data_IF_168144541244
#
_entry.id   IF_168144541244
#
_cell.length_a   1.000
_cell.length_b   1.000
_cell.length_c   1.000
_cell.angle_alpha   90.00
_cell.angle_beta   90.00
_cell.angle_gamma   90.00
#
_symmetry.space_group_name_H-M   'P 1'
#
loop_
_entity.id
_entity.type
_entity.pdbx_description
1 polymer ?
#
# COMPACT_ATOMS: atom_id res chain seq x y z
N UNK A 1 -20.56 -6.18 -26.30
CA UNK A 1 -19.77 -4.76 -25.85
C UNK A 1 -19.99 -4.28 -24.04
N UNK A 2 -18.56 -4.26 -23.67
CA UNK A 2 -18.82 -3.39 -22.42
C UNK A 2 -18.94 -2.39 -22.64
N UNK A 3 -20.24 -1.63 -21.78
CA UNK A 3 -20.42 -0.46 -21.56
C UNK A 3 -20.12 0.00 -20.50
N UNK A 4 -19.76 1.41 -20.34
CA UNK A 4 -19.72 2.45 -19.03
C UNK A 4 -20.01 1.50 -17.60
N UNK A 5 -21.33 1.43 -18.09
CA UNK A 5 -22.20 1.15 -16.95
C UNK A 5 -22.04 -0.23 -16.21
N UNK A 6 -21.28 -1.02 -17.02
CA UNK A 6 -20.84 -2.51 -17.36
C UNK A 6 -19.74 -2.25 -16.55
N UNK A 7 -18.61 -1.70 -16.94
CA UNK A 7 -17.42 -1.31 -16.60
C UNK A 7 -17.59 -0.62 -14.89
N UNK A 8 -18.01 0.24 -14.82
CA UNK A 8 -18.08 0.71 -13.46
C UNK A 8 -18.70 -0.40 -12.20
N UNK A 9 -19.92 -1.01 -12.91
CA UNK A 9 -20.26 -2.08 -12.05
C UNK A 9 -18.93 -3.15 -11.63
N UNK A 10 -18.11 -3.62 -12.37
CA UNK A 10 -17.16 -4.42 -12.46
C UNK A 10 -16.24 -4.15 -11.54
N UNK A 11 -15.83 -2.65 -11.96
CA UNK A 11 -14.80 -1.95 -10.59
C UNK A 11 -15.36 -1.82 -9.34
N UNK A 12 -16.77 -1.86 -9.27
CA UNK A 12 -17.64 -1.43 -7.58
C UNK A 12 -17.60 -3.29 -7.53
N UNK A 13 -17.09 -4.37 -8.01
CA UNK A 13 -17.81 -5.22 -7.48
C UNK A 13 -15.98 -5.80 -7.13
N UNK A 14 -15.31 -5.13 -6.92
CA UNK A 14 -13.39 -5.76 -6.84
C UNK A 14 -13.67 -5.59 -5.45
N UNK A 15 -12.75 -6.77 -5.04
CA UNK A 15 -12.42 -6.64 -3.38
C UNK A 15 -11.28 -5.90 -3.11
N UNK A 16 -10.52 -5.47 -4.24
CA UNK A 16 -9.55 -4.07 -3.63
C UNK A 16 -10.05 -2.83 -3.59
N UNK A 17 -9.51 -1.95 -3.00
CA UNK A 17 -9.78 -0.76 -3.29
C UNK A 17 -9.20 -0.16 -4.14
N UNK A 18 -10.34 0.69 -5.31
CA UNK A 18 -10.09 0.61 -6.16
C UNK A 18 -10.15 2.82 -6.56
N UNK A 19 -9.69 3.53 -7.22
CA UNK A 19 -9.47 5.10 -6.81
C UNK A 19 -9.05 5.48 -8.32
N UNK A 20 -9.99 6.62 -8.66
CA UNK A 20 -9.11 7.23 -10.15
C UNK A 20 -9.14 8.44 -9.43
N UNK A 21 -7.64 9.22 -9.60
CA UNK A 21 -7.38 10.49 -9.34
C UNK A 21 -7.41 11.06 -10.56
N UNK A 22 -7.45 12.96 -10.56
CA UNK A 22 -7.09 13.68 -11.35
C UNK A 22 -5.96 14.56 -11.12
N UNK A 23 -5.07 15.01 -11.50
CA UNK A 23 -3.86 15.83 -11.44
C UNK A 23 -4.76 17.71 -11.66
N UNK A 24 -4.58 18.08 -11.05
CA UNK A 24 -4.48 19.54 -10.33
C UNK A 24 -3.20 20.17 -9.74
N UNK A 25 -2.83 20.73 -11.13
CA UNK A 25 -1.05 21.20 -10.62
C UNK A 25 -0.01 19.92 -9.92
N UNK A 26 0.40 20.42 -8.35
CA UNK A 26 0.99 19.40 -8.18
C UNK A 26 -0.41 18.43 -6.73
N UNK A 27 -1.04 18.88 -7.07
CA UNK A 27 -2.32 17.54 -6.24
C UNK A 27 -2.37 16.87 -6.78
N UNK A 28 -3.45 15.89 -6.60
CA UNK A 28 -4.18 14.53 -7.25
C UNK A 28 -5.27 13.91 -6.67
N UNK A 29 -6.46 14.89 -6.89
CA UNK A 29 -7.81 14.86 -6.89
C UNK A 29 -8.40 13.96 -6.56
N UNK A 30 -8.89 13.31 -5.80
CA UNK A 30 -9.57 11.95 -5.72
C UNK A 30 -11.14 12.19 -6.52
N UNK A 31 -11.54 11.56 -7.50
CA UNK A 31 -12.58 11.50 -8.23
C UNK A 31 -13.57 10.53 -8.56
N UNK A 32 -13.40 9.04 -8.03
CA UNK A 32 -13.79 8.02 -7.94
C UNK A 32 -13.11 7.12 -6.88
N UNK A 33 -14.22 6.39 -6.35
CA UNK A 33 -13.86 5.27 -5.25
C UNK A 33 -14.90 4.18 -5.59
N UNK A 34 -14.59 2.91 -5.26
CA UNK A 34 -15.10 1.71 -5.15
C UNK A 34 -15.53 1.43 -3.60
N UNK A 35 -16.61 0.70 -3.55
CA UNK A 35 -17.08 0.14 -2.21
C UNK A 35 -16.20 -0.68 -1.38
N UNK A 36 -15.16 -0.97 -2.05
CA UNK A 36 -14.18 -1.81 -1.26
C UNK A 36 -13.01 -0.90 -0.74
N UNK A 37 -12.67 0.31 -1.30
CA UNK A 37 -11.98 1.18 -1.03
C UNK A 37 -12.57 2.29 0.25
N UNK A 38 -14.27 2.23 0.27
CA UNK A 38 -15.41 2.52 1.29
C UNK A 38 -14.83 2.04 2.43
N UNK A 39 -14.64 0.43 2.26
CA UNK A 39 -14.77 -0.46 3.41
C UNK A 39 -13.31 -0.75 3.84
N UNK A 40 -12.13 -0.30 2.81
CA UNK A 40 -10.83 -0.61 3.64
C UNK A 40 -10.21 0.68 4.20
N UNK A 41 -10.85 1.62 4.12
CA UNK A 41 -10.25 2.89 4.43
C UNK A 41 -11.50 3.64 5.58
N UNK A 42 -12.60 3.16 6.15
CA UNK A 42 -14.07 3.48 7.12
C UNK A 42 -14.05 4.69 6.66
N UNK A 43 -13.69 5.48 5.33
CA UNK A 43 -14.04 6.55 4.88
C UNK A 43 -15.70 6.43 4.15
N UNK A 44 -16.84 7.10 4.05
CA UNK A 44 -17.75 7.40 2.95
C UNK A 44 -17.48 7.85 1.42
N UNK A 45 -17.59 7.49 0.91
CA UNK A 45 -17.53 7.91 -0.75
C UNK A 45 -17.57 9.37 -0.75
N UNK A 46 -18.15 10.21 -0.35
CA UNK A 46 -18.64 11.72 -0.25
C UNK A 46 -17.53 12.20 0.72
N UNK A 47 -17.24 11.69 1.67
CA UNK A 47 -16.21 11.98 2.29
C UNK A 47 -14.95 11.66 1.47
N UNK A 48 -14.36 10.94 0.64
CA UNK A 48 -13.20 10.33 -0.09
C UNK A 48 -12.77 11.67 -1.32
N UNK A 49 -14.34 12.21 -2.43
CA UNK A 49 -14.38 12.60 -3.18
C UNK A 49 -13.44 13.96 -3.01
N UNK A 50 -13.06 14.34 -4.61
CA UNK A 50 -12.37 15.42 -3.85
C UNK A 50 -11.46 16.72 -2.88
N UNK A 51 -11.00 15.31 -2.67
CA UNK A 51 -10.06 15.20 -1.19
C UNK A 51 -8.82 14.91 -2.40
N UNK A 52 -7.55 15.76 -1.69
CA UNK A 52 -5.95 15.26 -1.78
C UNK A 52 -6.02 13.64 -1.33
N UNK A 53 -5.05 12.84 -1.93
CA UNK A 53 -4.95 11.09 -1.97
C UNK A 53 -4.05 11.37 -0.49
N UNK A 54 -3.30 12.49 0.01
CA UNK A 54 -2.19 12.12 0.92
C UNK A 54 -3.44 12.03 2.77
N UNK A 55 -4.80 12.20 2.24
CA UNK A 55 -5.74 12.05 3.70
C UNK A 55 -5.35 10.69 4.61
N UNK A 56 -4.67 9.86 3.81
CA UNK A 56 -5.16 8.19 4.92
C UNK A 56 -2.94 8.11 5.21
N UNK A 57 -2.45 9.17 5.28
CA UNK A 57 -0.99 9.46 5.48
C UNK A 57 -1.10 10.13 7.30
N UNK A 58 -2.46 10.36 7.33
CA UNK A 58 -2.60 11.04 9.00
C UNK A 58 -1.37 11.11 9.50
N UNK A 59 -0.45 12.13 9.17
CA UNK A 59 0.91 12.54 9.42
C UNK A 59 2.14 11.81 8.94
N UNK A 60 1.98 10.75 9.30
CA UNK A 60 3.03 9.61 9.11
C UNK A 60 3.61 9.84 7.50
N UNK A 61 4.43 10.88 7.09
CA UNK A 61 4.86 11.31 6.13
C UNK A 61 6.07 10.97 5.70
N UNK A 62 6.89 10.32 6.81
CA UNK A 62 8.41 10.09 6.75
C UNK A 62 8.39 9.12 6.31
N UNK A 63 7.77 8.68 5.06
CA UNK A 63 8.20 6.98 4.59
C UNK A 63 8.83 7.36 3.27
N UNK A 64 9.82 6.05 3.06
CA UNK A 64 10.37 6.51 1.49
C UNK A 64 9.72 5.97 0.69
N UNK A 65 8.76 5.23 1.07
CA UNK A 65 7.63 5.04 -0.27
C UNK A 65 6.30 6.02 -0.81
N UNK A 66 6.84 7.07 -0.06
CA UNK A 66 5.78 8.33 -0.71
C UNK A 66 6.64 9.08 -1.32
N UNK A 67 8.38 9.64 -0.86
CA UNK A 67 9.29 9.90 -2.42
C UNK A 67 9.17 9.35 -3.29
N UNK A 68 9.23 7.99 -3.00
CA UNK A 68 8.87 7.39 -5.08
C UNK A 68 7.56 7.65 -5.35
N UNK A 69 6.31 7.23 -4.70
CA UNK A 69 5.55 7.86 -5.92
C UNK A 69 5.27 8.97 -5.81
N UNK A 70 5.61 10.03 -5.14
CA UNK A 70 5.60 11.51 -5.87
C UNK A 70 6.51 11.73 -6.92
N UNK A 71 7.73 11.49 -7.18
CA UNK A 71 8.73 10.88 -8.33
C UNK A 71 7.98 10.26 -9.23
N UNK A 72 7.40 9.21 -9.39
CA UNK A 72 6.50 8.85 -9.79
C UNK A 72 5.38 9.16 -10.51
N UNK A 73 4.42 9.80 -9.91
CA UNK A 73 3.56 10.70 -10.45
C UNK A 73 3.79 11.53 -11.22
N UNK A 74 4.71 12.09 -10.83
CA UNK A 74 5.39 13.80 -11.65
C UNK A 74 5.84 13.33 -13.00
N UNK A 75 6.80 12.31 -12.52
CA UNK A 75 7.46 11.44 -14.44
C UNK A 75 6.37 10.91 -14.63
N UNK A 76 4.95 10.84 -14.36
CA UNK A 76 3.67 10.16 -15.58
C UNK A 76 4.34 8.69 -15.26
N UNK A 77 5.26 7.88 -14.15
CA UNK A 77 5.61 6.30 -14.57
C UNK A 77 4.46 5.33 -13.48
N UNK A 78 4.28 4.46 -14.02
CA UNK A 78 3.46 3.72 -12.89
C UNK A 78 4.29 2.97 -12.06
N UNK A 79 3.97 2.91 -10.58
CA UNK A 79 4.55 2.18 -9.58
C UNK A 79 3.72 1.40 -8.92
N UNK A 80 4.11 0.49 -7.65
CA UNK A 80 3.86 -0.64 -6.83
C UNK A 80 4.80 -0.19 -5.34
N UNK A 81 4.32 0.45 -4.46
CA UNK A 81 4.91 0.43 -2.99
C UNK A 81 4.12 -0.05 -2.15
N UNK A 82 4.63 -0.31 -0.83
CA UNK A 82 4.35 -0.93 0.08
C UNK A 82 4.11 0.32 0.96
N UNK A 83 3.44 1.05 1.97
CA UNK A 83 3.22 2.18 2.66
C UNK A 83 2.21 2.01 3.73
N UNK A 84 2.45 2.43 5.33
CA UNK A 84 1.32 2.44 6.08
C UNK A 84 0.27 3.75 5.82
N UNK A 85 -0.57 3.48 5.63
CA UNK A 85 -2.03 4.02 5.65
C UNK A 85 -2.85 4.30 6.89
N UNK A 86 -3.73 5.08 7.44
CA UNK A 86 -4.67 5.13 8.47
C UNK A 86 -6.13 5.33 7.86
N UNK A 87 -6.55 4.40 8.96
CA UNK A 87 -8.47 4.27 8.68
C UNK A 87 -8.87 5.43 9.44
N UNK A 88 -9.94 5.92 9.19
CA UNK A 88 -11.16 6.70 9.70
C UNK A 88 -10.95 6.93 10.97
N UNK A 89 -10.93 5.75 11.56
CA UNK A 89 -11.00 5.26 13.39
C UNK A 89 -9.38 5.58 13.87
N UNK A 90 -8.52 5.66 12.63
CA UNK A 90 -6.83 5.55 13.57
C UNK A 90 -6.03 4.78 13.29
N UNK A 91 -6.79 3.43 13.26
CA UNK A 91 -6.39 2.23 12.89
C UNK A 91 -5.07 2.54 11.85
N UNK A 92 -4.37 1.66 11.54
CA UNK A 92 -2.93 1.66 10.42
C UNK A 92 -3.16 0.67 9.69
N UNK A 93 -2.83 0.40 8.56
CA UNK A 93 -2.62 -1.19 7.73
C UNK A 93 -1.81 -0.70 7.09
N UNK A 94 -1.11 -1.79 6.67
CA UNK A 94 -0.03 -1.91 4.92
C UNK A 94 -0.88 -1.70 3.99
N UNK A 95 -0.73 -0.81 3.33
CA UNK A 95 -1.23 -0.96 2.02
C UNK A 95 -0.32 -1.21 0.78
N UNK A 96 -0.44 -1.87 0.39
CA UNK A 96 -0.15 -1.92 -1.40
C UNK A 96 -0.51 -1.31 -2.32
N UNK A 97 0.20 -0.50 -2.12
CA UNK A 97 -0.38 0.86 -3.60
C UNK A 97 -0.04 0.53 -4.99
N UNK A 98 -0.78 0.55 -5.72
CA UNK A 98 -0.18 0.48 -7.31
C UNK A 98 -0.97 1.79 -7.99
N UNK A 99 0.05 2.93 -8.81
CA UNK A 99 -0.57 3.79 -9.25
C UNK A 99 -0.09 3.82 -10.64
N UNK A 100 -1.10 3.94 -11.73
CA UNK A 100 -1.05 3.55 -12.79
C UNK A 100 -1.56 4.88 -14.01
N UNK A 101 -0.86 5.55 -14.34
CA UNK A 101 -1.35 6.69 -15.41
C UNK A 101 -2.16 6.43 -16.71
N UNK A 102 -3.38 7.53 -16.58
CA UNK A 102 -4.25 6.85 -18.02
C UNK A 102 -4.45 7.92 -18.90
N UNK A 103 -3.96 8.18 -19.75
CA UNK A 103 -3.54 9.45 -20.37
C UNK A 103 -5.25 9.40 -21.20
N UNK A 104 -5.88 10.69 -21.43
CA UNK A 104 -7.69 10.67 -21.73
C UNK A 104 -7.12 11.23 -23.28
N UNK A 105 -7.64 10.84 -24.27
CA UNK A 105 -7.60 11.39 -25.67
C UNK A 105 -8.58 12.38 -25.75
N UNK A 106 -9.87 12.72 -25.18
CA UNK A 106 -10.99 12.84 -25.48
C UNK A 106 -10.86 14.11 -24.56
N UNK A 107 -10.38 14.68 -23.30
CA UNK A 107 -9.78 15.64 -23.00
C UNK A 107 -8.61 16.72 -22.63
N UNK A 108 -7.87 15.55 -23.08
CA UNK A 108 -6.33 15.60 -23.60
C UNK A 108 -5.63 15.63 -21.32
N UNK A 109 -5.99 14.94 -20.48
CA UNK A 109 -6.00 14.79 -19.26
C UNK A 109 -5.22 13.88 -18.71
N UNK A 110 -4.13 13.37 -17.62
CA UNK A 110 -3.49 12.27 -17.32
C UNK A 110 -4.72 12.24 -15.60
N UNK A 111 -4.92 11.12 -15.60
CA UNK A 111 -5.48 10.53 -14.97
C UNK A 111 -4.94 9.32 -14.17
N UNK A 112 -5.19 9.01 -12.87
CA UNK A 112 -4.28 7.87 -12.13
C UNK A 112 -4.96 6.70 -11.49
N UNK A 113 -5.12 5.34 -12.00
CA UNK A 113 -5.90 4.58 -11.36
C UNK A 113 -5.05 4.12 -10.01
N UNK A 114 -5.31 3.94 -8.93
CA UNK A 114 -5.05 3.76 -7.68
C UNK A 114 -5.75 2.57 -7.14
N UNK A 115 -4.75 1.18 -6.63
CA UNK A 115 -5.36 -0.06 -6.49
C UNK A 115 -4.64 -0.23 -5.10
N UNK A 116 -5.49 -0.47 -4.35
CA UNK A 116 -5.13 -0.47 -2.92
C UNK A 116 -5.17 -2.27 -2.22
N UNK A 117 -4.41 -2.82 -1.60
CA UNK A 117 -4.51 -3.91 -0.98
C UNK A 117 -4.15 -3.76 -0.01
N UNK A 118 -4.82 -4.21 1.39
CA UNK A 118 -4.36 -4.36 2.82
C UNK A 118 -3.56 -5.70 2.95
N UNK A 119 -1.70 -5.59 2.84
CA UNK A 119 -1.21 -6.46 3.19
C UNK A 119 -0.31 -6.89 4.74
N UNK A 120 -1.48 -6.25 5.31
CA UNK A 120 -0.82 -6.59 6.82
C UNK A 120 -0.68 -7.42 7.56
N UNK A 121 -1.59 -8.67 6.85
CA UNK A 121 -1.40 -9.80 7.38
C UNK A 121 0.09 -10.89 6.86
N UNK A 122 0.29 -10.09 5.82
CA UNK A 122 1.48 -10.65 5.05
C UNK A 122 2.52 -9.87 5.89
N UNK A 123 2.51 -8.80 5.95
CA UNK A 123 3.76 -8.08 6.70
C UNK A 123 4.04 -8.73 7.86
N UNK A 124 3.08 -8.85 8.62
CA UNK A 124 3.20 -9.59 9.98
C UNK A 124 3.31 -11.19 9.90
N UNK A 125 3.44 -11.59 9.06
CA UNK A 125 4.11 -13.15 9.00
C UNK A 125 4.91 -12.98 8.37
N UNK A 126 5.80 -11.81 7.50
CA UNK A 126 7.23 -11.93 7.20
C UNK A 126 8.06 -11.45 8.14
N UNK A 127 7.03 -10.50 9.04
CA UNK A 127 8.28 -10.39 10.10
C UNK A 127 8.16 -11.27 11.25
N UNK A 128 7.46 -12.37 11.47
CA UNK A 128 7.30 -13.43 12.47
C UNK A 128 8.41 -14.46 11.83
N UNK A 129 8.32 -14.56 10.45
CA UNK A 129 9.33 -15.35 10.11
C UNK A 129 10.70 -14.89 10.43
N UNK A 130 11.38 -13.50 9.72
CA UNK A 130 12.35 -12.85 10.34
C UNK A 130 12.88 -12.53 11.72
N UNK A 131 11.83 -12.67 12.32
CA UNK A 131 12.19 -13.00 14.70
C UNK A 131 12.77 -14.51 14.22
N UNK A 132 11.87 -15.43 13.42
CA UNK A 132 12.04 -16.82 14.13
C UNK A 132 13.30 -17.61 13.34
N UNK A 133 13.41 -16.72 12.24
CA UNK A 133 15.00 -16.98 11.71
C UNK A 133 16.11 -16.65 12.77
N UNK A 134 16.21 -15.10 12.62
CA UNK A 134 17.05 -14.24 13.71
C UNK A 134 17.34 -15.13 15.37
N UNK A 135 15.84 -16.04 15.90
CA UNK A 135 15.95 -16.67 17.33
C UNK A 135 16.68 -17.75 16.64
N UNK A 136 16.64 -18.63 15.98
CA UNK A 136 17.49 -19.96 15.10
C UNK A 136 18.41 -19.67 15.02
N UNK A 137 19.17 -18.60 14.55
CA UNK A 137 20.71 -18.10 14.41
C UNK A 137 21.32 -18.02 15.58
N UNK A 138 20.15 -17.10 16.81
CA UNK A 138 21.13 -16.80 17.96
C UNK A 138 21.12 -18.68 19.03
N UNK A 139 20.41 -19.29 18.69
CA UNK A 139 20.41 -20.82 19.38
C UNK A 139 21.44 -21.19 18.73
N UNK A 140 22.08 -21.40 17.47
CA UNK A 140 22.39 -21.95 17.08
C UNK A 140 23.81 -21.64 16.98
N UNK A 141 24.23 -20.18 17.31
CA UNK A 141 25.68 -19.75 17.68
C UNK A 141 25.74 -20.59 19.35
N UNK A 142 24.68 -20.28 19.96
CA UNK A 142 24.88 -20.86 21.38
C UNK A 142 25.73 -22.19 21.39
N UNK A 143 24.23 -22.67 20.92
CA UNK A 143 24.69 -24.22 20.82
C UNK A 143 26.36 -24.66 20.61
N UNK A 144 26.90 -24.29 19.16
CA UNK A 144 28.07 -24.37 19.20
C UNK A 144 29.39 -23.49 20.04
N UNK A 145 29.33 -22.91 20.78
CA UNK A 145 29.67 -22.19 21.55
C UNK A 145 29.70 -22.99 22.69
N UNK A 146 28.96 -23.64 23.07
CA UNK A 146 28.52 -24.47 23.95
C UNK A 146 28.91 -25.77 23.84
N UNK A 147 29.12 -26.39 22.65
CA UNK A 147 29.98 -27.53 21.93
C UNK A 147 31.64 -27.34 22.23
N UNK A 148 31.93 -26.43 21.53
CA UNK A 148 33.41 -25.98 21.91
C UNK A 148 33.92 -25.73 23.22
N UNK A 149 32.97 -25.56 24.33
CA UNK A 149 33.33 -25.55 25.17
C UNK A 149 33.12 -26.65 25.90
N UNK A 150 32.38 -27.51 25.71
CA UNK A 150 32.07 -29.38 26.33
C UNK A 150 33.69 -30.36 25.66
N UNK A 151 34.07 -29.99 24.64
CA UNK A 151 35.12 -30.24 24.86
C UNK A 151 36.36 -29.99 24.98
N UNK A 152 36.68 -29.07 25.48
CA UNK A 152 37.65 -28.57 26.47
C UNK A 152 37.74 -29.16 27.66
N UNK A 153 36.76 -29.43 28.17
CA UNK A 153 36.31 -30.62 29.56
C UNK A 153 36.27 -31.89 29.69
N UNK A 154 37.09 -32.75 28.57
CA UNK A 154 37.44 -34.17 28.14
C UNK A 154 38.65 -34.12 28.69
N UNK A 155 39.86 -33.63 29.01
CA UNK A 155 41.11 -34.13 28.75
C UNK A 155 41.37 -33.95 30.82
#
# INVERSE_FOLDING_TARGET
MINARLLQRMVDASQDGIVVAEREGDDTILIYANSAFETLTGYSRDEILYQDCRFLQAGDRDQHALQLIREAVASGQPIRQRLRNYRKDGTHFWNELSITPVFNESDQLTYFIGVQKDVSQQVKAEQRVAQLEAQLAALTAELQTLKATGGLNKT
#
